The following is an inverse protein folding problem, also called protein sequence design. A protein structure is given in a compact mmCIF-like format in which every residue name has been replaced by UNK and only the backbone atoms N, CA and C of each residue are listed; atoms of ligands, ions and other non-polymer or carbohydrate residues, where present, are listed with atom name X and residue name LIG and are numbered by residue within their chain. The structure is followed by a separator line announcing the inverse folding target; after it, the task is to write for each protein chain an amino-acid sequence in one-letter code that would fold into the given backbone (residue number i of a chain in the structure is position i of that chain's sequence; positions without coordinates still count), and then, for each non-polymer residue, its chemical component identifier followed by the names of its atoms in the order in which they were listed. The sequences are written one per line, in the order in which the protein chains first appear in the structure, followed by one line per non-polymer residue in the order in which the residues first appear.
data_IF_183497881812
#
_entry.id   IF_183497881812
#
_cell.length_a   1.000
_cell.length_b   1.000
_cell.length_c   1.000
_cell.angle_alpha   90.00
_cell.angle_beta   90.00
_cell.angle_gamma   90.00
#
_symmetry.space_group_name_H-M   'P 1'
#
loop_
_entity.id
_entity.type
_entity.pdbx_description
1 polymer ?
#
# COMPACT_ATOMS: atom_id res chain seq x y z
N UNK A 1 6.17 -17.27 -48.75
CA UNK A 1 5.56 -16.31 -47.82
C UNK A 1 5.35 -16.66 -46.52
N UNK A 2 6.58 -16.37 -45.62
CA UNK A 2 6.61 -16.73 -44.43
C UNK A 2 5.53 -15.50 -43.71
N UNK A 3 4.24 -15.53 -42.95
CA UNK A 3 3.20 -14.84 -42.35
C UNK A 3 4.24 -14.86 -40.60
N UNK A 4 5.19 -13.93 -40.80
CA UNK A 4 5.14 -13.51 -38.95
C UNK A 4 4.63 -13.01 -38.41
N UNK A 5 4.01 -14.04 -37.69
CA UNK A 5 2.45 -13.83 -36.32
C UNK A 5 3.44 -12.40 -35.57
N UNK A 6 2.66 -11.39 -35.52
CA UNK A 6 2.61 -10.49 -34.61
C UNK A 6 2.63 -10.81 -33.08
N UNK A 7 3.42 -11.06 -32.63
CA UNK A 7 3.24 -10.79 -31.19
C UNK A 7 3.17 -9.93 -30.59
N UNK A 8 1.94 -9.58 -30.31
CA UNK A 8 1.44 -8.73 -29.52
C UNK A 8 1.96 -8.50 -27.83
N UNK A 9 3.18 -7.98 -27.97
CA UNK A 9 3.69 -7.39 -26.74
C UNK A 9 2.84 -6.40 -26.05
N UNK A 10 2.10 -6.81 -25.63
CA UNK A 10 1.14 -6.09 -24.18
C UNK A 10 2.24 -6.16 -23.32
N UNK A 11 2.97 -5.29 -22.63
CA UNK A 11 3.70 -5.36 -21.51
C UNK A 11 2.70 -5.49 -20.75
N UNK A 12 2.77 -6.68 -19.72
CA UNK A 12 1.94 -6.62 -18.44
C UNK A 12 2.74 -6.39 -17.72
N UNK A 13 2.25 -5.39 -17.34
CA UNK A 13 2.76 -4.59 -15.86
C UNK A 13 2.88 -5.88 -15.42
N UNK A 14 3.94 -6.78 -14.66
CA UNK A 14 4.36 -7.42 -13.99
C UNK A 14 4.20 -6.69 -12.35
N UNK A 15 2.98 -6.51 -11.80
CA UNK A 15 2.57 -6.36 -10.44
C UNK A 15 2.69 -7.43 -9.56
N UNK A 16 4.14 -7.86 -9.67
CA UNK A 16 5.03 -9.38 -8.92
C UNK A 16 6.04 -8.64 -8.38
N UNK A 17 6.64 -8.91 -7.22
CA UNK A 17 7.58 -8.48 -6.12
C UNK A 17 7.96 -9.83 -5.08
N UNK A 18 9.44 -10.09 -5.08
CA UNK A 18 9.91 -11.16 -4.43
C UNK A 18 10.49 -11.17 -3.39
N UNK A 19 9.61 -11.54 -2.22
CA UNK A 19 10.25 -11.20 -0.70
C UNK A 19 11.04 -12.95 -0.36
N UNK A 20 12.40 -12.58 0.25
CA UNK A 20 13.06 -13.99 0.56
C UNK A 20 12.81 -15.49 -0.05
N UNK A 21 12.28 -14.75 -1.84
CA UNK A 21 12.50 -16.04 -3.15
C UNK A 21 10.79 -16.67 -2.80
N UNK A 22 10.21 -15.76 -2.02
CA UNK A 22 8.79 -15.91 -2.03
C UNK A 22 8.26 -14.71 -2.88
N UNK A 23 7.35 -15.13 -4.37
CA UNK A 23 7.12 -14.09 -4.81
C UNK A 23 5.08 -13.95 -4.32
N UNK A 24 5.24 -12.94 -4.81
CA UNK A 24 3.93 -12.28 -4.54
C UNK A 24 3.56 -11.52 -5.69
N UNK A 25 1.80 -12.09 -6.05
CA UNK A 25 1.44 -11.13 -7.25
C UNK A 25 0.18 -10.10 -6.51
N UNK A 26 0.48 -8.90 -6.82
CA UNK A 26 -0.68 -7.59 -6.40
C UNK A 26 -1.55 -7.55 -7.42
N UNK A 27 -2.66 -7.86 -7.21
CA UNK A 27 -4.08 -7.88 -7.86
C UNK A 27 -4.07 -6.33 -7.90
N UNK A 28 -3.92 -5.65 -8.51
CA UNK A 28 -3.86 -4.20 -8.51
C UNK A 28 -5.44 -3.59 -8.66
N UNK A 29 -6.41 -4.47 -9.33
CA UNK A 29 -7.64 -4.55 -9.43
C UNK A 29 -8.57 -4.56 -8.35
N UNK A 30 -8.32 -5.72 -7.21
CA UNK A 30 -9.17 -5.62 -5.84
C UNK A 30 -8.24 -4.64 -5.17
N UNK A 31 -7.09 -4.54 -5.48
CA UNK A 31 -6.39 -3.01 -4.43
C UNK A 31 -7.08 -1.49 -4.72
N UNK A 32 -7.55 -1.64 -5.59
CA UNK A 32 -8.35 -0.33 -6.55
C UNK A 32 -9.62 -0.57 -5.93
N UNK A 33 -10.20 -1.63 -5.93
CA UNK A 33 -11.86 -1.54 -5.46
C UNK A 33 -11.62 -1.80 -3.68
N UNK A 34 -10.75 -2.21 -2.94
CA UNK A 34 -10.45 -1.61 -1.72
C UNK A 34 -10.52 -0.43 -1.67
N UNK A 35 -9.69 0.17 -1.74
CA UNK A 35 -9.64 1.46 -1.78
C UNK A 35 -11.00 2.22 -2.18
N UNK A 36 -11.63 2.00 -3.18
CA UNK A 36 -12.65 2.32 -3.25
C UNK A 36 -14.02 2.21 -2.41
N UNK A 37 -13.84 1.16 -1.76
CA UNK A 37 -14.59 0.98 -0.79
C UNK A 37 -14.46 1.30 0.59
N UNK A 38 -13.33 1.37 1.22
CA UNK A 38 -12.61 1.77 1.68
C UNK A 38 -12.78 3.81 1.94
N UNK A 39 -13.22 4.07 0.84
CA UNK A 39 -13.64 5.48 0.80
C UNK A 39 -14.83 5.90 1.58
N UNK A 40 -15.80 5.39 2.07
CA UNK A 40 -16.93 5.52 2.68
C UNK A 40 -16.92 5.28 3.92
N UNK A 41 -15.06 4.86 4.42
CA UNK A 41 -15.30 5.38 5.62
C UNK A 41 -13.87 5.63 6.01
N UNK A 42 -13.18 6.62 5.38
CA UNK A 42 -11.74 7.12 5.26
C UNK A 42 -11.60 8.02 3.65
N UNK A 43 -10.75 8.97 4.24
CA UNK A 43 -10.42 9.83 3.23
C UNK A 43 -9.55 9.14 2.11
N UNK A 44 -9.32 9.05 1.14
CA UNK A 44 -8.27 8.66 -0.02
C UNK A 44 -8.03 9.81 -0.40
N UNK A 45 -6.77 10.28 0.37
CA UNK A 45 -6.32 11.37 -0.20
C UNK A 45 -4.86 11.49 0.43
N UNK A 46 -4.17 12.24 0.17
CA UNK A 46 -2.42 12.13 1.12
C UNK A 46 -2.98 12.84 1.92
N UNK A 47 -3.85 13.15 2.62
CA UNK A 47 -4.32 14.01 3.74
C UNK A 47 -5.08 12.92 4.57
N UNK A 48 -5.32 12.24 4.15
CA UNK A 48 -6.02 11.10 4.59
C UNK A 48 -5.35 9.94 5.57
N UNK A 49 -4.65 9.66 4.78
CA UNK A 49 -3.74 8.70 4.68
C UNK A 49 -3.01 9.05 5.78
N UNK A 50 -2.41 10.50 6.27
CA UNK A 50 -1.57 10.76 7.17
C UNK A 50 -2.54 11.43 8.73
N UNK A 51 -4.15 10.95 8.03
CA UNK A 51 -4.99 11.05 9.73
C UNK A 51 -4.94 9.80 9.94
N UNK A 52 -5.19 8.39 8.83
CA UNK A 52 -5.22 7.20 9.49
C UNK A 52 -4.18 6.68 10.32
N UNK A 53 -3.58 6.64 9.85
CA UNK A 53 -1.87 6.62 10.51
C UNK A 53 -1.81 6.73 11.38
N UNK A 54 -1.93 8.54 11.83
CA UNK A 54 -1.58 8.70 12.89
C UNK A 54 -2.71 8.40 13.96
N UNK A 55 -4.16 8.08 13.38
CA UNK A 55 -4.57 7.73 14.30
C UNK A 55 -4.62 6.21 14.73
N UNK A 56 -3.81 5.47 13.93
CA UNK A 56 -3.41 4.17 14.15
C UNK A 56 -2.12 4.13 15.56
N UNK A 57 -0.99 4.71 14.59
CA UNK A 57 0.29 4.94 15.54
C UNK A 57 -0.57 5.45 17.18
N UNK A 58 -1.14 6.77 17.43
CA UNK A 58 -1.69 7.29 18.84
C UNK A 58 -2.41 6.19 19.27
N UNK A 59 -3.49 5.23 18.85
CA UNK A 59 -4.31 4.01 18.96
C UNK A 59 -3.28 2.87 19.81
N UNK A 60 -1.95 2.60 18.76
CA UNK A 60 -0.89 2.08 19.69
C UNK A 60 -0.26 2.04 20.80
N UNK A 61 0.17 3.78 20.61
CA UNK A 61 0.53 4.36 21.97
C UNK A 61 -0.01 4.05 23.08
N UNK A 62 -1.38 4.59 22.84
CA UNK A 62 -2.42 4.65 24.38
C UNK A 62 -2.77 3.53 24.72
N UNK A 63 -2.77 2.17 23.73
CA UNK A 63 -3.14 1.15 24.32
C UNK A 63 -2.52 0.09 24.72
N UNK A 64 -0.77 1.13 24.60
CA UNK A 64 0.43 -0.18 25.11
C UNK A 64 0.76 0.32 26.54
N UNK A 65 -0.69 0.99 27.00
CA UNK A 65 -0.53 1.60 28.64
C UNK A 65 -0.41 0.37 29.37
N UNK A 66 1.12 -0.32 29.83
CA UNK A 66 1.36 -0.34 30.74
C UNK A 66 2.81 -1.46 30.99
N UNK A 67 3.38 -2.41 29.78
CA UNK A 67 4.21 -3.42 29.56
C UNK A 67 5.12 -3.23 28.72
N UNK A 68 4.56 -2.72 27.76
CA UNK A 68 6.02 -2.45 25.79
C UNK A 68 6.42 -1.31 26.43
N UNK A 69 7.83 -1.29 26.33
CA UNK A 69 8.38 -0.28 25.80
C UNK A 69 8.95 0.50 24.79
N UNK A 70 9.09 1.57 24.67
CA UNK A 70 9.21 2.77 23.19
C UNK A 70 10.15 1.69 22.18
N UNK A 71 11.06 1.10 22.59
CA UNK A 71 11.83 -0.31 21.55
C UNK A 71 11.33 -1.02 20.96
N UNK A 72 10.21 -1.85 21.83
CA UNK A 72 9.27 -2.66 20.93
C UNK A 72 7.96 -2.25 20.44
N UNK A 73 7.58 -1.16 20.14
CA UNK A 73 6.98 -0.18 19.56
C UNK A 73 7.18 0.51 18.83
N UNK A 74 8.63 0.58 18.79
CA UNK A 74 9.52 1.28 17.06
C UNK A 74 9.20 0.68 15.51
N UNK A 75 9.54 -0.40 16.02
CA UNK A 75 9.03 -1.53 14.35
C UNK A 75 7.96 -1.25 14.06
N UNK A 76 6.73 -1.28 14.26
CA UNK A 76 5.25 -0.98 14.25
C UNK A 76 4.99 0.80 13.51
N UNK A 77 5.73 1.55 14.54
CA UNK A 77 5.72 2.44 14.05
C UNK A 77 6.46 3.18 12.99
N UNK A 78 7.66 2.20 12.69
CA UNK A 78 8.21 1.92 11.36
C UNK A 78 7.51 1.59 10.16
N UNK A 79 6.79 0.61 9.95
CA UNK A 79 6.13 -0.24 9.50
C UNK A 79 4.57 0.70 9.04
N UNK A 80 4.09 1.69 10.05
CA UNK A 80 3.10 2.20 9.26
C UNK A 80 3.66 3.35 8.65
N UNK A 81 4.50 4.07 8.53
CA UNK A 81 5.66 5.28 7.92
C UNK A 81 5.73 4.90 7.08
N UNK A 82 6.60 3.59 6.65
CA UNK A 82 6.56 2.96 5.51
C UNK A 82 5.37 2.46 4.43
N UNK A 83 4.19 2.32 5.46
CA UNK A 83 2.74 1.93 4.77
C UNK A 83 2.51 3.78 3.71
N UNK A 84 2.55 4.14 4.92
CA UNK A 84 1.96 5.71 4.70
C UNK A 84 2.46 6.32 2.96
N UNK A 85 4.14 6.17 2.97
CA UNK A 85 4.72 6.43 1.84
C UNK A 85 4.46 5.62 0.79
N UNK A 86 3.98 4.37 0.94
CA UNK A 86 3.40 3.35 -0.18
C UNK A 86 2.12 3.90 -0.74
N UNK A 87 1.20 4.09 0.25
CA UNK A 87 -0.15 4.38 -0.16
C UNK A 87 -0.29 5.71 -0.94
N UNK A 88 0.62 7.33 -0.27
CA UNK A 88 1.01 7.95 -0.95
C UNK A 88 1.34 8.21 -2.55
N UNK A 89 2.23 7.22 -3.02
CA UNK A 89 2.85 7.02 -4.26
C UNK A 89 2.10 6.04 -4.74
N UNK A 90 1.64 5.46 -4.78
CA UNK A 90 0.37 5.00 -5.69
C UNK A 90 -0.59 6.69 -5.68
N UNK A 91 -1.16 6.80 -5.12
CA UNK A 91 -2.08 7.90 -4.87
C UNK A 91 -1.78 9.04 -5.87
N UNK A 92 -0.31 9.75 -5.73
CA UNK A 92 0.53 10.67 -6.02
C UNK A 92 0.58 10.34 -7.48
N UNK A 93 1.21 8.91 -7.59
CA UNK A 93 1.66 9.05 -9.35
C UNK A 93 0.27 8.40 -10.55
N UNK A 94 -1.65 8.24 -9.84
CA UNK A 94 -1.98 8.55 -10.12
C UNK A 94 -3.03 9.70 -10.51
N UNK A 95 -2.44 10.63 -10.96
CA UNK A 95 -2.92 11.31 -11.42
C UNK A 95 -3.20 11.37 -12.73
N UNK A 96 -5.06 10.54 -12.66
CA UNK A 96 -5.58 9.85 -13.14
C UNK A 96 -6.20 11.40 -14.14
N UNK A 97 -5.58 11.27 -15.38
CA UNK A 97 -6.38 12.29 -16.75
C UNK A 97 -8.06 11.69 -16.82
#
# INVERSE_FOLDING_TARGET
MISEKKKDYREKEDNSFTINGIDFDINIREFKDFLIHSSAFMDITKEGFDNMIGSIADAILDNDSKNSTLEEIRPQLKFLREVNLYLKSIYGNNHLD
#
